data_IF_754701076872
#
_entry.id   IF_754701076872
#
_cell.length_a   1.000
_cell.length_b   1.000
_cell.length_c   1.000
_cell.angle_alpha   90.00
_cell.angle_beta   90.00
_cell.angle_gamma   90.00
#
_symmetry.space_group_name_H-M   'P 1'
#
loop_
_entity.id
_entity.type
_entity.pdbx_description
1 polymer ?
#
# COMPACT_ATOMS: atom_id res chain seq x y z
N UNK A 1 -11.91 -30.93 13.11
CA UNK A 1 -11.94 -29.81 14.07
C UNK A 1 -13.11 -28.69 13.69
N UNK A 2 -13.71 -28.61 14.40
CA UNK A 2 -14.96 -26.89 13.98
C UNK A 2 -14.22 -26.01 14.28
N UNK A 3 -14.83 -24.84 13.01
CA UNK A 3 -14.09 -23.77 13.11
C UNK A 3 -14.17 -22.52 14.62
N UNK A 4 -14.73 -23.21 14.98
CA UNK A 4 -14.84 -22.26 16.66
C UNK A 4 -13.95 -22.94 17.51
N UNK A 5 -13.31 -24.19 17.53
CA UNK A 5 -12.97 -25.49 18.24
C UNK A 5 -11.45 -24.59 17.78
N UNK A 6 -11.02 -24.53 16.24
CA UNK A 6 -9.42 -24.09 15.81
C UNK A 6 -9.24 -22.37 16.28
N UNK A 7 -10.36 -21.64 15.94
CA UNK A 7 -10.43 -20.03 16.46
C UNK A 7 -10.10 -20.01 17.92
N UNK A 8 -10.80 -21.19 19.22
CA UNK A 8 -10.63 -21.37 20.62
C UNK A 8 -9.03 -21.44 20.57
N UNK A 9 -8.48 -22.79 20.05
CA UNK A 9 -7.35 -23.22 20.09
C UNK A 9 -6.37 -22.08 20.03
N UNK A 10 -6.35 -21.53 18.93
CA UNK A 10 -5.63 -20.22 18.34
C UNK A 10 -5.41 -18.77 19.75
N UNK A 11 -6.70 -18.70 19.73
CA UNK A 11 -6.74 -17.24 21.08
C UNK A 11 -6.11 -18.17 22.02
N UNK A 12 -6.31 -19.10 22.49
CA UNK A 12 -5.55 -19.80 23.83
C UNK A 12 -4.40 -19.91 23.96
N UNK A 13 -3.86 -20.49 22.95
CA UNK A 13 -2.33 -20.38 22.78
C UNK A 13 -1.98 -18.63 23.09
N UNK A 14 -2.19 -17.89 21.95
CA UNK A 14 -2.17 -16.45 21.89
C UNK A 14 -1.53 -16.04 23.19
N UNK A 15 -3.36 -15.77 23.68
CA UNK A 15 -3.10 -15.52 25.19
C UNK A 15 -1.98 -16.03 26.55
N UNK A 16 -1.88 -17.33 26.38
CA UNK A 16 -0.65 -18.11 27.53
C UNK A 16 0.51 -17.58 27.13
N UNK A 17 0.61 -17.34 25.53
CA UNK A 17 1.99 -16.78 25.44
C UNK A 17 2.27 -15.38 25.61
N UNK A 18 1.27 -14.33 25.70
CA UNK A 18 1.54 -13.44 25.54
C UNK A 18 1.58 -13.06 27.39
N UNK A 19 0.48 -14.09 28.17
CA UNK A 19 0.67 -13.97 29.35
C UNK A 19 2.30 -14.14 29.95
N UNK A 20 2.65 -15.12 29.42
CA UNK A 20 3.85 -15.75 30.05
C UNK A 20 5.04 -14.54 29.21
N UNK A 21 5.00 -14.49 28.24
CA UNK A 21 5.75 -13.44 27.99
C UNK A 21 6.17 -12.02 28.92
N UNK A 22 5.17 -10.95 29.57
CA UNK A 22 4.66 -10.53 30.17
C UNK A 22 5.40 -10.42 31.59
N UNK A 23 5.22 -11.75 31.86
CA UNK A 23 5.49 -12.59 33.26
C UNK A 23 7.63 -12.17 33.10
N UNK A 24 7.40 -13.04 31.93
CA UNK A 24 9.32 -13.18 32.04
C UNK A 24 9.74 -11.98 31.83
N UNK A 25 9.26 -10.63 30.90
CA UNK A 25 9.65 -9.88 30.75
C UNK A 25 9.81 -8.69 32.07
N UNK A 26 9.20 -8.69 32.73
CA UNK A 26 9.05 -7.81 34.35
C UNK A 26 9.88 -8.85 35.17
N UNK A 27 9.84 -10.15 35.37
CA UNK A 27 10.76 -10.90 35.89
C UNK A 27 12.70 -10.30 35.25
N UNK A 28 12.90 -10.27 34.18
CA UNK A 28 13.91 -10.29 33.82
C UNK A 28 14.47 -8.65 33.70
N UNK A 29 13.45 -7.55 34.16
CA UNK A 29 13.87 -6.31 34.40
C UNK A 29 14.00 -6.25 35.83
N UNK A 30 13.21 -6.71 36.65
CA UNK A 30 13.25 -6.67 38.02
C UNK A 30 14.33 -7.41 38.80
N UNK A 31 15.06 -8.40 37.96
CA UNK A 31 15.40 -9.40 38.34
C UNK A 31 17.13 -8.62 38.20
N UNK A 32 16.94 -8.25 36.46
CA UNK A 32 18.23 -7.07 35.89
C UNK A 32 18.89 -6.46 36.77
N UNK A 33 17.71 -5.53 37.33
CA UNK A 33 18.23 -4.17 37.84
C UNK A 33 18.65 -4.83 39.49
N UNK A 34 17.76 -5.76 40.37
CA UNK A 34 18.56 -5.85 41.51
C UNK A 34 19.90 -6.32 41.32
N UNK A 35 19.96 -7.65 40.11
CA UNK A 35 21.45 -8.85 40.06
C UNK A 35 22.10 -7.89 39.09
N UNK A 36 22.13 -6.13 39.06
CA UNK A 36 23.42 -5.54 38.49
C UNK A 36 23.65 -5.96 37.18
N UNK A 37 22.64 -6.62 36.02
CA UNK A 37 23.03 -7.21 34.66
C UNK A 37 21.97 -6.34 34.10
N UNK A 38 22.89 -5.52 33.04
CA UNK A 38 22.64 -4.85 31.99
C UNK A 38 22.14 -5.82 30.99
N UNK A 39 22.71 -6.96 31.00
CA UNK A 39 22.01 -7.73 29.71
C UNK A 39 20.82 -8.36 29.85
N UNK A 40 20.64 -8.91 31.35
CA UNK A 40 19.03 -9.22 31.70
C UNK A 40 18.34 -8.37 31.02
N UNK A 41 18.48 -6.78 31.38
CA UNK A 41 17.41 -5.73 31.89
C UNK A 41 17.21 -5.46 30.54
N UNK A 42 18.53 -5.29 29.28
CA UNK A 42 18.14 -5.00 27.62
C UNK A 42 17.01 -6.56 27.52
N UNK A 43 17.21 -7.77 27.25
CA UNK A 43 16.38 -8.79 26.88
C UNK A 43 14.93 -8.38 27.83
N UNK A 44 14.98 -8.11 29.17
CA UNK A 44 13.67 -7.93 29.52
C UNK A 44 12.75 -6.25 28.81
N UNK A 45 13.53 -5.55 28.53
CA UNK A 45 13.39 -4.10 27.84
C UNK A 45 12.50 -5.08 26.29
N UNK A 46 13.33 -5.32 25.88
CA UNK A 46 13.04 -5.85 24.25
C UNK A 46 11.56 -6.72 24.13
N UNK A 47 11.82 -8.05 25.02
CA UNK A 47 10.86 -8.53 25.35
C UNK A 47 9.46 -7.84 26.36
N UNK A 48 9.19 -6.71 26.64
CA UNK A 48 8.44 -5.77 26.86
C UNK A 48 7.89 -4.94 25.84
N UNK A 49 8.67 -4.44 24.75
CA UNK A 49 9.03 -4.02 24.09
C UNK A 49 7.93 -4.24 22.79
N UNK A 50 8.60 -5.02 22.75
CA UNK A 50 7.75 -6.66 21.48
C UNK A 50 6.05 -6.56 22.12
N UNK A 51 5.79 -6.73 23.39
CA UNK A 51 4.31 -7.10 23.68
C UNK A 51 4.17 -5.88 23.55
N UNK A 52 4.33 -4.60 23.56
CA UNK A 52 3.33 -3.23 23.47
C UNK A 52 3.45 -3.38 21.84
N UNK A 53 4.18 -3.29 20.98
CA UNK A 53 4.66 -3.25 20.12
C UNK A 53 3.01 -4.01 19.18
N UNK A 54 2.85 -5.60 20.06
CA UNK A 54 1.68 -6.43 19.23
C UNK A 54 0.26 -5.51 19.61
N UNK A 55 0.52 -4.82 21.13
CA UNK A 55 -0.62 -4.13 21.19
C UNK A 55 -1.29 -3.47 20.31
N UNK A 56 -0.38 -2.50 20.01
CA UNK A 56 -0.29 -1.07 19.11
C UNK A 56 -0.37 -1.39 17.99
N UNK A 57 0.29 -2.64 16.99
CA UNK A 57 -0.13 -3.39 16.42
C UNK A 57 -2.21 -3.64 16.36
N UNK A 58 -2.25 -4.71 16.94
CA UNK A 58 -3.71 -5.27 17.37
C UNK A 58 -4.77 -3.62 17.23
N UNK A 59 -4.31 -3.04 18.22
CA UNK A 59 -5.18 -2.03 18.05
C UNK A 59 -4.99 -1.06 17.13
N UNK A 60 -3.94 -0.50 15.63
CA UNK A 60 -3.92 0.07 14.77
C UNK A 60 -4.24 -0.61 13.89
N UNK A 61 -4.84 -1.83 13.40
CA UNK A 61 -5.72 -2.27 13.22
C UNK A 61 -6.47 -2.51 13.33
N UNK A 62 -7.60 -2.94 14.24
CA UNK A 62 -8.56 -2.26 14.59
C UNK A 62 -9.13 -1.03 14.48
N UNK A 63 -8.63 -0.46 14.00
CA UNK A 63 -8.72 1.61 13.68
C UNK A 63 -8.78 1.66 12.01
N UNK A 64 -7.34 0.88 11.60
CA UNK A 64 -7.26 1.08 10.33
C UNK A 64 -8.09 -0.21 9.21
N UNK A 65 -8.94 -0.99 9.91
CA UNK A 65 -10.19 -1.83 8.98
C UNK A 65 -11.49 -1.07 9.30
N UNK A 66 -11.10 0.33 9.45
CA UNK A 66 -12.75 0.98 10.23
C UNK A 66 -12.54 1.37 8.27
N UNK A 67 -14.07 1.26 7.65
CA UNK A 67 -14.59 1.53 6.51
C UNK A 67 -14.19 3.41 6.17
N UNK A 68 -14.39 3.61 4.54
CA UNK A 68 -14.07 4.97 4.37
C UNK A 68 -14.97 5.77 4.66
N UNK A 69 -14.86 6.80 5.41
CA UNK A 69 -16.05 7.71 5.95
C UNK A 69 -15.34 9.50 4.97
N UNK A 70 -16.24 10.46 5.63
CA UNK A 70 -16.59 11.89 4.75
C UNK A 70 -15.27 12.66 4.42
N UNK A 71 -14.61 11.87 6.10
CA UNK A 71 -13.00 12.87 6.16
C UNK A 71 -11.91 11.82 5.96
N UNK A 72 -12.41 10.63 5.85
CA UNK A 72 -11.48 9.88 4.86
C UNK A 72 -11.78 8.63 3.64
N UNK A 73 -12.17 9.72 2.67
CA UNK A 73 -12.36 8.82 1.56
C UNK A 73 -11.60 7.25 0.83
N UNK A 74 -10.99 7.70 1.42
CA UNK A 74 -9.91 6.05 1.24
C UNK A 74 -10.00 5.01 2.37
N UNK A 75 -10.46 5.45 2.89
CA UNK A 75 -10.69 4.64 4.64
C UNK A 75 -9.07 4.86 5.89
N UNK A 76 -9.38 4.43 6.93
CA UNK A 76 -8.35 4.77 7.99
C UNK A 76 -7.22 3.80 7.65
N UNK A 77 -6.65 3.44 7.13
CA UNK A 77 -5.62 2.27 6.83
C UNK A 77 -4.33 2.86 7.26
N UNK A 78 -3.66 4.35 6.42
CA UNK A 78 -2.57 4.60 7.02
C UNK A 78 -2.53 5.10 8.77
N UNK A 79 -3.75 4.60 9.54
CA UNK A 79 -3.59 4.96 11.05
C UNK A 79 -2.18 3.79 11.74
N UNK A 80 -2.95 2.48 10.66
CA UNK A 80 -1.34 1.54 10.67
C UNK A 80 -0.16 2.06 10.51
N UNK A 81 0.04 2.41 9.13
CA UNK A 81 1.27 2.77 8.65
C UNK A 81 2.22 4.16 9.91
N UNK A 82 1.23 5.41 10.39
CA UNK A 82 1.41 5.75 11.35
C UNK A 82 1.85 5.28 12.90
N UNK A 83 0.89 4.61 13.12
CA UNK A 83 1.49 3.96 14.21
C UNK A 83 2.63 2.98 14.55
N UNK A 84 2.66 1.95 13.23
CA UNK A 84 4.45 1.49 13.07
C UNK A 84 5.27 2.87 12.95
N UNK A 85 5.20 3.78 12.51
CA UNK A 85 5.90 4.80 12.73
C UNK A 85 6.61 5.52 14.14
N UNK A 86 5.51 5.59 14.41
CA UNK A 86 5.93 5.97 16.46
C UNK A 86 5.95 5.18 16.90
N UNK A 87 5.86 3.87 16.73
CA UNK A 87 6.41 2.42 17.57
C UNK A 87 8.14 2.05 17.39
N UNK A 88 8.41 2.45 16.02
CA UNK A 88 9.75 2.23 15.53
C UNK A 88 10.35 3.72 16.63
N UNK A 89 10.44 5.11 16.22
CA UNK A 89 10.63 6.02 16.76
C UNK A 89 11.02 5.57 18.26
N UNK A 90 10.03 4.85 18.88
CA UNK A 90 9.77 4.68 20.60
C UNK A 90 11.33 3.11 20.88
N UNK A 91 11.13 2.48 19.45
CA UNK A 91 12.19 1.61 19.42
C UNK A 91 13.51 1.85 19.84
N UNK A 92 13.65 2.97 18.31
CA UNK A 92 14.83 3.45 18.43
C UNK A 92 15.09 4.02 19.97
N UNK A 93 14.29 4.99 20.39
CA UNK A 93 15.18 5.84 21.42
C UNK A 93 15.22 4.65 22.51
N UNK A 94 14.24 3.85 22.79
CA UNK A 94 14.64 2.63 23.62
C UNK A 94 15.98 2.18 23.92
N UNK A 95 15.77 1.59 22.66
CA UNK A 95 17.61 0.61 21.83
C UNK A 95 18.20 1.61 22.14
N UNK A 96 18.67 3.02 22.12
CA UNK A 96 19.70 3.65 22.28
C UNK A 96 20.12 4.01 23.96
N UNK A 97 18.79 4.18 24.56
CA UNK A 97 18.79 4.62 26.50
C UNK A 97 19.60 3.19 27.02
N UNK A 98 19.12 1.85 26.14
CA UNK A 98 19.86 0.85 26.97
C UNK A 98 21.45 0.86 26.13
N UNK A 99 21.28 0.91 25.00
CA UNK A 99 22.88 1.18 24.70
C UNK A 99 23.62 2.46 25.18
N UNK A 100 23.27 3.57 25.42
CA UNK A 100 24.22 4.70 26.24
C UNK A 100 24.55 3.74 27.48
N UNK A 101 23.21 3.27 28.03
CA UNK A 101 23.94 2.93 29.55
C UNK A 101 24.64 1.53 29.52
N UNK A 102 24.59 0.89 28.71
CA UNK A 102 25.54 -0.24 28.68
C UNK A 102 27.23 -0.10 28.29
N UNK A 103 26.83 1.10 27.40
CA UNK A 103 28.41 1.82 27.05
C UNK A 103 29.05 2.45 28.34
N UNK A 104 28.56 3.23 28.91
CA UNK A 104 29.01 3.83 29.75
C UNK A 104 29.59 2.64 31.06
N UNK A 105 28.61 1.69 31.63
CA UNK A 105 29.23 0.77 32.15
C UNK A 105 30.57 -0.12 31.56
N UNK A 106 30.71 -0.22 30.15
CA UNK A 106 31.76 -1.04 29.39
C UNK A 106 32.82 0.25 30.02
N UNK A 107 32.87 1.57 29.53
CA UNK A 107 33.78 2.27 29.57
C UNK A 107 34.50 2.66 31.11
N UNK A 108 33.53 2.92 32.27
CA UNK A 108 33.68 3.07 33.36
C UNK A 108 34.75 2.15 34.16
N UNK A 109 34.67 0.86 33.43
CA UNK A 109 35.37 -0.13 34.04
C UNK A 109 34.93 -0.77 35.44
N UNK A 110 33.71 -0.45 35.50
CA UNK A 110 32.64 -1.04 36.92
C UNK A 110 33.06 -2.49 36.74
N UNK A 111 33.71 -2.90 38.04
CA UNK A 111 33.69 -4.53 38.28
C UNK A 111 32.92 -4.80 38.50
N UNK A 112 31.13 -4.26 38.54
CA UNK A 112 29.64 -4.99 38.63
C UNK A 112 29.79 -6.64 38.53
N UNK A 113 29.73 -6.93 38.71
CA UNK A 113 29.64 -8.09 38.77
C UNK A 113 28.23 -8.60 38.51
N UNK A 114 27.17 -9.65 38.04
CA UNK A 114 25.89 -9.57 37.88
C UNK A 114 25.91 -10.77 39.17
N UNK A 115 24.77 -10.59 39.72
CA UNK A 115 24.76 -11.38 40.53
C UNK A 115 24.49 -13.09 40.41
N UNK A 116 24.52 -14.38 40.82
CA UNK A 116 24.61 -15.38 40.23
C UNK A 116 23.04 -15.85 40.25
N UNK A 117 21.82 -15.38 40.59
CA UNK A 117 20.22 -15.46 40.41
C UNK A 117 20.21 -14.95 39.31
N UNK A 118 20.84 -13.98 38.47
CA UNK A 118 20.59 -13.57 37.06
C UNK A 118 20.76 -14.41 36.09
N UNK A 119 21.60 -15.57 36.22
CA UNK A 119 21.75 -16.85 35.02
C UNK A 119 20.87 -17.74 35.64
N UNK A 120 20.28 -17.97 36.19
CA UNK A 120 19.24 -18.67 36.95
C UNK A 120 17.82 -17.69 36.01
N UNK A 121 17.63 -16.55 36.27
CA UNK A 121 16.32 -15.85 35.55
C UNK A 121 16.47 -16.26 33.46
N UNK A 122 18.10 -16.27 33.33
CA UNK A 122 18.27 -16.17 31.84
C UNK A 122 18.06 -17.32 31.49
N UNK A 123 18.41 -17.80 32.16
CA UNK A 123 18.15 -19.90 32.04
C UNK A 123 16.47 -20.61 31.83
N UNK A 124 15.80 -19.69 32.87
CA UNK A 124 14.15 -20.05 32.79
C UNK A 124 13.64 -19.37 31.74
N UNK A 125 14.30 -18.34 31.13
CA UNK A 125 13.58 -17.17 29.84
C UNK A 125 14.07 -18.10 28.77
N UNK A 126 15.06 -18.97 28.28
CA UNK A 126 15.49 -19.97 27.72
C UNK A 126 14.39 -20.99 27.15
N UNK A 127 14.12 -21.40 28.38
CA UNK A 127 13.48 -23.00 28.88
C UNK A 127 12.33 -22.78 28.37
N UNK A 128 11.57 -21.61 28.94
CA UNK A 128 10.41 -20.73 29.07
C UNK A 128 10.03 -20.44 27.59
N UNK A 129 10.73 -19.73 26.79
CA UNK A 129 10.51 -19.43 25.92
C UNK A 129 10.24 -20.37 24.67
N UNK A 130 11.61 -21.11 24.70
CA UNK A 130 11.44 -22.62 23.95
C UNK A 130 10.53 -23.36 24.26
N UNK A 131 9.71 -23.70 25.13
CA UNK A 131 8.61 -24.35 25.89
C UNK A 131 7.63 -23.53 24.90
N UNK A 132 7.41 -22.11 25.19
CA UNK A 132 6.27 -21.97 24.19
C UNK A 132 6.70 -22.00 22.58
N UNK A 133 7.65 -21.50 22.06
CA UNK A 133 7.56 -22.04 20.56
C UNK A 133 7.20 -23.71 20.21
N UNK A 134 7.88 -24.62 21.12
CA UNK A 134 7.17 -25.89 20.71
C UNK A 134 5.40 -26.34 20.89
N UNK A 135 4.96 -25.31 21.96
CA UNK A 135 3.57 -25.57 22.45
C UNK A 135 3.02 -24.84 21.40
N UNK A 136 3.55 -23.86 20.98
CA UNK A 136 2.64 -23.05 19.63
C UNK A 136 2.97 -23.32 18.66
N UNK A 137 3.72 -23.92 17.99
CA UNK A 137 4.03 -24.47 16.96
C UNK A 137 3.30 -25.86 16.77
N UNK A 138 3.48 -26.66 17.92
CA UNK A 138 1.84 -27.91 18.22
C UNK A 138 0.69 -27.62 18.03
N UNK A 139 0.13 -26.20 18.51
CA UNK A 139 -1.02 -26.08 18.08
C UNK A 139 -1.51 -25.18 16.76
N UNK A 140 -0.51 -24.76 15.94
CA UNK A 140 -0.36 -23.97 14.77
C UNK A 140 -0.28 -25.65 13.88
N UNK A 141 0.46 -26.47 13.69
CA UNK A 141 -0.09 -27.50 12.90
C UNK A 141 -1.12 -28.35 13.51
N UNK A 142 -1.72 -28.31 14.34
CA UNK A 142 -3.13 -28.99 14.49
C UNK A 142 -4.34 -28.35 13.79
N UNK A 143 -3.80 -27.03 14.04
CA UNK A 143 -5.25 -25.94 13.17
C UNK A 143 -4.63 -25.75 11.98
N UNK A 144 -3.52 -25.75 11.01
CA UNK A 144 -3.01 -25.27 10.38
C UNK A 144 -3.18 -24.28 9.58
N UNK A 145 -2.24 -23.51 10.77
CA UNK A 145 -2.44 -21.59 10.84
C UNK A 145 -0.84 -21.54 10.51
N UNK A 146 -0.96 -20.65 9.47
CA UNK A 146 0.67 -20.43 8.95
C UNK A 146 1.01 -18.48 9.93
N UNK A 147 -0.45 -18.23 10.30
CA UNK A 147 -0.33 -16.95 11.67
C UNK A 147 0.52 -17.56 12.78
N UNK A 148 -0.14 -18.37 13.42
CA UNK A 148 0.55 -19.07 14.50
C UNK A 148 1.85 -19.99 14.25
N UNK A 149 2.36 -20.56 12.97
CA UNK A 149 3.82 -20.74 12.77
C UNK A 149 4.54 -19.65 12.93
N UNK A 150 4.19 -18.25 12.23
CA UNK A 150 4.90 -17.75 12.01
C UNK A 150 5.18 -16.62 13.30
N UNK A 151 4.05 -17.06 14.30
CA UNK A 151 4.70 -16.31 15.83
C UNK A 151 5.40 -17.26 16.57
N UNK A 152 5.02 -19.15 16.90
CA UNK A 152 5.91 -19.67 17.00
C UNK A 152 7.35 -18.94 16.58
N UNK A 153 7.78 -18.80 15.84
CA UNK A 153 9.22 -18.82 14.93
C UNK A 153 9.58 -17.38 15.52
N UNK A 154 9.01 -16.28 16.02
CA UNK A 154 8.94 -14.89 16.41
C UNK A 154 9.43 -15.31 17.55
N UNK A 155 8.84 -16.01 18.27
CA UNK A 155 9.40 -16.37 19.95
C UNK A 155 10.46 -17.19 20.04
N UNK A 156 10.86 -17.80 19.16
CA UNK A 156 12.35 -18.62 19.04
C UNK A 156 13.55 -18.11 18.84
N UNK A 157 13.05 -16.67 18.21
CA UNK A 157 13.87 -15.39 17.06
C UNK A 157 14.69 -14.66 18.83
N UNK A 158 13.45 -14.77 19.93
CA UNK A 158 13.55 -13.98 21.64
C UNK A 158 13.92 -14.76 22.21
N UNK A 159 14.60 -16.25 21.79
CA UNK A 159 15.10 -17.20 22.53
C UNK A 159 16.69 -17.14 22.03
N UNK A 160 16.92 -16.76 20.80
CA UNK A 160 18.25 -16.26 20.47
C UNK A 160 18.80 -14.99 20.84
N UNK A 161 18.02 -14.39 21.28
CA UNK A 161 18.65 -12.70 21.93
C UNK A 161 18.71 -13.16 23.29
N UNK A 162 18.07 -13.84 24.01
CA UNK A 162 17.91 -14.35 25.94
C UNK A 162 19.63 -15.30 25.58
N UNK A 163 19.84 -16.08 24.94
CA UNK A 163 21.20 -16.73 24.53
C UNK A 163 22.23 -16.09 24.37
N UNK A 164 22.03 -14.99 23.67
CA UNK A 164 23.49 -13.56 23.95
C UNK A 164 23.70 -13.40 25.51
N UNK A 165 22.40 -13.07 25.99
CA UNK A 165 22.54 -12.80 27.23
C UNK A 165 22.68 -13.70 28.28
N UNK A 166 22.59 -14.75 28.04
CA UNK A 166 22.97 -15.81 29.09
C UNK A 166 24.51 -15.96 28.77
N UNK A 167 25.19 -15.98 27.55
CA UNK A 167 26.71 -15.81 27.22
C UNK A 167 27.10 -14.69 28.36
N UNK A 168 26.72 -13.89 27.76
CA UNK A 168 27.07 -12.63 28.18
C UNK A 168 27.37 -12.67 29.67
N UNK A 169 26.39 -12.87 30.70
CA UNK A 169 26.20 -13.37 32.01
C UNK A 169 27.41 -14.34 32.63
N UNK A 170 27.20 -15.29 31.74
CA UNK A 170 28.29 -16.75 32.00
C UNK A 170 29.86 -16.22 32.05
N UNK A 171 30.22 -15.31 31.20
CA UNK A 171 31.35 -14.97 30.16
C UNK A 171 32.03 -13.80 31.62
N UNK A 172 30.71 -12.95 32.34
CA UNK A 172 31.03 -12.08 33.35
C UNK A 172 31.37 -12.78 34.79
N UNK A 173 30.63 -13.84 34.75
CA UNK A 173 30.86 -14.52 36.09
C UNK A 173 31.77 -15.50 36.43
N UNK A 174 32.60 -15.79 34.98
CA UNK A 174 34.16 -16.31 34.78
C UNK A 174 35.43 -15.35 35.38
N UNK A 175 34.94 -14.00 35.31
CA UNK A 175 35.31 -12.75 35.43
C UNK A 175 36.18 -12.27 34.36
N UNK A 176 35.18 -12.08 33.01
CA UNK A 176 35.39 -10.91 32.58
C UNK A 176 33.97 -10.64 32.51
N UNK A 177 34.05 -8.76 33.29
CA UNK A 177 32.95 -8.63 33.91
C UNK A 177 32.37 -7.61 32.42
N UNK A 178 33.67 -7.34 31.51
CA UNK A 178 32.49 -6.26 30.32
C UNK A 178 31.47 -7.34 29.63
N UNK A 179 31.57 -8.62 29.33
CA UNK A 179 30.91 -9.41 28.66
C UNK A 179 29.24 -8.86 28.86
N UNK A 180 29.13 -8.65 29.90
CA UNK A 180 27.69 -8.29 30.15
C UNK A 180 27.32 -7.17 29.64
N UNK A 181 27.95 -6.15 29.74
CA UNK A 181 27.96 -4.59 29.00
C UNK A 181 27.64 -4.83 27.27
N UNK A 182 28.65 -5.77 27.28
CA UNK A 182 28.57 -6.47 25.62
C UNK A 182 27.23 -6.63 25.18
N UNK A 183 26.99 -7.87 25.51
CA UNK A 183 25.99 -8.51 25.59
C UNK A 183 24.58 -7.32 25.69
N UNK A 184 24.52 -6.67 26.32
CA UNK A 184 23.46 -6.09 26.36
C UNK A 184 23.31 -4.52 25.04
N UNK A 185 24.62 -4.08 24.57
CA UNK A 185 25.05 -3.71 23.84
C UNK A 185 24.73 -3.96 22.65
N UNK A 186 24.80 -5.40 22.18
CA UNK A 186 24.21 -6.46 21.35
C UNK A 186 23.18 -6.49 21.22
N UNK A 187 22.25 -6.78 21.94
CA UNK A 187 20.74 -6.67 22.30
C UNK A 187 20.33 -5.21 21.79
N UNK A 188 20.56 -4.27 22.60
CA UNK A 188 20.12 -3.00 22.40
C UNK A 188 20.83 -2.53 20.48
N UNK A 189 21.70 -3.07 20.20
CA UNK A 189 22.23 -3.14 17.99
C UNK A 189 20.55 -3.35 17.50
N UNK A 190 19.81 -4.22 18.39
CA UNK A 190 19.20 -5.35 17.66
C UNK A 190 17.95 -5.08 17.50
N UNK A 191 17.59 -4.12 18.89
CA UNK A 191 16.35 -3.34 18.71
C UNK A 191 16.55 -2.23 18.14
N UNK A 192 17.15 -1.39 17.89
CA UNK A 192 17.84 0.00 17.12
C UNK A 192 17.14 -0.69 15.78
N UNK A 193 18.20 -1.60 15.45
CA UNK A 193 17.82 -2.40 13.76
C UNK A 193 16.45 -2.23 13.34
N UNK A 194 15.36 -2.97 14.30
CA UNK A 194 14.02 -3.48 14.10
C UNK A 194 13.48 -2.66 13.92
N UNK A 195 13.81 -1.46 14.93
CA UNK A 195 12.92 -0.05 14.80
C UNK A 195 12.89 0.79 13.43
N UNK A 196 14.54 0.82 12.90
CA UNK A 196 15.07 1.14 12.10
C UNK A 196 14.11 0.64 10.19
N UNK A 197 14.19 -0.51 10.47
CA UNK A 197 13.82 -1.39 9.73
C UNK A 197 11.99 -1.44 9.55
N UNK A 198 11.80 -1.12 10.27
CA UNK A 198 10.04 -1.27 10.54
C UNK A 198 9.96 0.50 10.14
N UNK A 199 10.36 1.30 10.78
CA UNK A 199 10.26 2.45 10.68
C UNK A 199 10.71 3.48 9.14
N UNK A 200 11.51 2.59 8.20
CA UNK A 200 12.05 2.95 7.20
C UNK A 200 11.14 2.60 5.86
N UNK A 201 10.37 1.14 6.17
CA UNK A 201 9.51 0.76 5.54
C UNK A 201 8.02 1.55 5.65
N UNK A 202 7.67 1.97 6.85
CA UNK A 202 6.14 2.12 7.35
C UNK A 202 6.82 3.90 6.66
N UNK A 203 7.76 4.47 6.74
CA UNK A 203 8.13 6.12 6.07
C UNK A 203 7.83 6.14 4.65
N UNK A 204 8.28 5.18 4.33
CA UNK A 204 8.58 4.74 2.29
C UNK A 204 6.98 4.31 1.90
N UNK A 205 6.16 3.98 3.10
CA UNK A 205 4.84 4.03 2.25
C UNK A 205 4.01 5.48 3.10
N UNK A 206 4.04 6.22 3.42
CA UNK A 206 4.17 7.34 4.09
C UNK A 206 3.89 8.15 3.05
N UNK A 207 5.37 8.43 2.35
CA UNK A 207 5.40 9.39 0.92
C UNK A 207 5.48 8.90 0.09
N UNK A 208 4.05 7.96 0.00
CA UNK A 208 3.30 7.07 -1.15
C UNK A 208 4.85 6.60 -2.42
N UNK A 209 5.79 6.17 -1.66
CA UNK A 209 6.81 4.82 -2.31
C UNK A 209 6.07 4.32 -3.58
N UNK A 210 6.57 4.12 -4.77
CA UNK A 210 6.28 2.99 -5.59
C UNK A 210 6.05 1.39 -5.61
N UNK A 211 5.96 0.85 -6.15
CA UNK A 211 5.89 -0.65 -6.23
C UNK A 211 7.52 -1.19 -6.67
N UNK A 212 7.86 -2.24 -6.39
CA UNK A 212 9.03 -2.45 -7.07
C UNK A 212 8.96 -2.66 -8.24
N UNK A 213 9.66 -2.20 -9.64
CA UNK A 213 10.17 -2.01 -11.17
C UNK A 213 9.30 -3.41 -11.48
N UNK A 214 9.66 -4.55 -10.97
CA UNK A 214 9.09 -6.24 -11.54
C UNK A 214 7.77 -6.01 -11.47
N UNK A 215 6.73 -5.67 -10.33
CA UNK A 215 5.86 -5.46 -10.37
C UNK A 215 4.77 -4.56 -10.87
N UNK A 216 5.71 -3.40 -11.12
CA UNK A 216 4.97 -2.13 -12.18
C UNK A 216 4.92 -2.55 -13.51
N UNK A 217 6.25 -3.61 -13.65
CA UNK A 217 6.21 -3.96 -15.18
C UNK A 217 5.16 -5.33 -15.38
N UNK A 218 4.82 -5.83 -14.22
CA UNK A 218 3.69 -7.04 -14.18
C UNK A 218 2.44 -6.70 -14.65
N UNK A 219 2.20 -5.46 -14.07
CA UNK A 219 0.62 -4.63 -13.74
C UNK A 219 0.95 -4.02 -15.11
N UNK A 220 1.71 -3.22 -15.62
CA UNK A 220 2.04 -2.49 -17.28
C UNK A 220 1.61 -4.08 -18.02
N UNK A 221 1.84 -5.03 -18.45
CA UNK A 221 2.10 -6.20 -19.50
C UNK A 221 0.83 -6.47 -19.16
N UNK A 222 -0.19 -6.56 -17.89
CA UNK A 222 -1.29 -7.41 -17.57
C UNK A 222 -2.52 -6.08 -18.49
N UNK A 223 -2.14 -4.94 -18.40
CA UNK A 223 -3.17 -3.82 -19.13
C UNK A 223 -3.00 -3.97 -20.60
N UNK A 224 -1.21 -3.96 -20.92
CA UNK A 224 -1.48 -4.05 -22.49
C UNK A 224 -1.85 -5.15 -23.08
N UNK A 225 -2.15 -6.39 -22.14
CA UNK A 225 -3.45 -7.47 -22.79
C UNK A 225 -4.60 -7.65 -23.29
N UNK A 226 -5.06 -6.16 -22.45
CA UNK A 226 -6.48 -6.39 -22.59
C UNK A 226 -6.59 -5.99 -23.80
N UNK A 227 -7.63 -6.21 -24.67
CA UNK A 227 -8.47 -5.91 -25.95
C UNK A 227 -8.59 -4.22 -26.03
N UNK A 228 -8.07 -3.63 -27.04
CA UNK A 228 -8.42 -1.92 -27.32
C UNK A 228 -7.47 -1.44 -26.89
N UNK A 229 -6.48 -1.77 -25.68
CA UNK A 229 -5.91 -0.65 -24.76
C UNK A 229 -4.56 -1.03 -26.09
N UNK A 230 -3.94 0.50 -26.55
CA UNK A 230 -3.16 1.08 -27.79
C UNK A 230 -1.53 0.85 -26.88
N UNK A 231 -1.84 1.06 -26.28
CA UNK A 231 -0.84 1.58 -24.97
C UNK A 231 -1.18 1.82 -23.71
N UNK A 232 0.13 2.48 -22.73
CA UNK A 232 0.15 2.44 -21.32
C UNK A 232 0.99 3.54 -20.61
N UNK A 233 0.59 4.74 -20.17
CA UNK A 233 1.76 5.50 -19.82
C UNK A 233 1.28 5.92 -18.27
N UNK A 234 2.10 6.95 -17.63
CA UNK A 234 1.90 7.42 -16.66
C UNK A 234 1.36 6.57 -15.04
N UNK A 235 1.85 5.09 -15.36
CA UNK A 235 1.79 4.15 -14.44
C UNK A 235 2.27 4.45 -13.13
N UNK A 236 1.18 4.79 -12.34
CA UNK A 236 1.49 5.56 -10.73
C UNK A 236 1.27 4.27 -9.85
N UNK A 237 2.21 4.10 -8.92
CA UNK A 237 1.52 2.78 -7.99
C UNK A 237 1.91 3.59 -6.53
N UNK A 238 1.06 3.28 -5.56
CA UNK A 238 1.21 3.33 -4.51
C UNK A 238 0.97 2.44 -3.01
N UNK A 239 1.57 2.53 -2.47
CA UNK A 239 1.24 1.30 -0.89
C UNK A 239 0.53 1.60 -0.09
N UNK A 240 -0.41 1.30 0.53
CA UNK A 240 -1.29 1.69 1.65
C UNK A 240 -2.34 0.61 2.65
N UNK A 241 -1.93 0.42 3.80
CA UNK A 241 -2.05 -0.45 4.49
C UNK A 241 -2.12 -1.77 4.29
N UNK A 242 -0.95 -2.25 3.23
CA UNK A 242 -0.89 -3.61 2.61
C UNK A 242 -1.31 -3.41 1.37
N UNK A 243 -2.16 -2.58 0.60
CA UNK A 243 -3.00 -2.52 -0.28
C UNK A 243 -1.80 -1.73 -0.92
N UNK A 244 -2.16 -1.92 -2.36
CA UNK A 244 -2.29 -1.27 -3.74
C UNK A 244 -3.41 -0.31 -4.14
N UNK A 245 -2.87 1.33 -4.43
CA UNK A 245 -3.58 1.86 -5.22
C UNK A 245 -2.76 2.41 -6.40
N UNK A 246 -3.33 2.15 -7.52
CA UNK A 246 -2.83 2.46 -9.04
C UNK A 246 -3.56 3.53 -9.79
N UNK A 247 -2.82 4.85 -10.51
CA UNK A 247 -3.65 5.36 -11.54
C UNK A 247 -2.48 5.01 -12.71
N UNK A 248 -3.61 5.56 -13.70
CA UNK A 248 -3.08 4.53 -14.71
C UNK A 248 -3.77 5.28 -16.55
N UNK A 249 -2.71 6.04 -17.33
CA UNK A 249 -3.60 6.22 -19.05
C UNK A 249 -2.98 5.06 -19.70
N UNK A 250 -4.38 4.99 -20.22
CA UNK A 250 -4.58 3.72 -20.99
C UNK A 250 -4.94 4.76 -22.56
N UNK A 251 -4.05 4.59 -23.82
CA UNK A 251 -4.26 5.00 -24.73
C UNK A 251 -5.53 4.37 -25.92
N UNK A 252 -6.47 4.74 -26.59
CA UNK A 252 -7.13 3.79 -27.19
C UNK A 252 -7.68 4.46 -28.27
N UNK A 253 -8.40 3.56 -29.41
CA UNK A 253 -8.56 4.59 -30.71
C UNK A 253 -9.22 5.63 -30.23
N UNK A 254 -9.07 6.72 -31.19
CA UNK A 254 -9.58 8.20 -30.66
C UNK A 254 -10.94 8.57 -31.44
N UNK A 255 -11.73 6.97 -32.48
CA UNK A 255 -12.85 7.23 -33.14
C UNK A 255 -13.46 6.50 -32.18
N UNK A 256 -13.76 6.23 -30.66
CA UNK A 256 -14.75 5.63 -30.46
C UNK A 256 -15.44 6.32 -29.66
N UNK A 257 -16.83 5.67 -29.10
CA UNK A 257 -17.96 6.25 -28.35
C UNK A 257 -16.80 6.78 -26.73
N UNK A 258 -17.24 7.54 -26.14
CA UNK A 258 -17.37 7.41 -24.82
C UNK A 258 -17.19 6.73 -23.84
N UNK A 259 -18.72 6.04 -24.00
CA UNK A 259 -19.46 4.60 -23.51
C UNK A 259 -18.66 3.57 -23.97
N UNK A 260 -17.92 2.97 -24.58
CA UNK A 260 -17.08 2.00 -25.16
C UNK A 260 -15.74 2.35 -24.42
N UNK A 261 -14.94 3.47 -24.46
CA UNK A 261 -13.49 3.95 -23.67
C UNK A 261 -13.95 4.12 -22.35
N UNK A 262 -14.98 4.08 -21.75
CA UNK A 262 -15.31 3.90 -19.91
C UNK A 262 -15.67 2.44 -19.89
N UNK A 263 -15.99 1.51 -21.38
CA UNK A 263 -16.02 0.19 -21.17
C UNK A 263 -14.83 -0.40 -21.03
N UNK A 264 -13.69 0.49 -22.24
CA UNK A 264 -12.45 -0.55 -21.49
C UNK A 264 -11.83 -0.44 -20.26
N UNK A 265 -11.85 0.89 -20.04
CA UNK A 265 -11.16 1.35 -18.81
C UNK A 265 -11.76 0.14 -17.42
N UNK A 266 -13.13 -0.11 -17.64
CA UNK A 266 -13.89 -0.84 -16.83
C UNK A 266 -12.86 -2.49 -16.46
N UNK A 267 -12.70 -2.36 -17.75
CA UNK A 267 -12.03 -4.15 -18.15
C UNK A 267 -10.90 -3.98 -17.84
N UNK A 268 -10.07 -2.59 -17.98
CA UNK A 268 -8.68 -2.74 -17.33
C UNK A 268 -8.99 -2.49 -15.65
N UNK A 269 -9.74 -1.54 -15.42
CA UNK A 269 -9.73 -2.52 -13.78
C UNK A 269 -10.15 -3.30 -12.95
N UNK A 270 -11.21 -4.40 -13.60
CA UNK A 270 -11.96 -5.86 -13.45
C UNK A 270 -10.62 -6.43 -14.18
N UNK A 271 -9.60 -6.68 -14.62
CA UNK A 271 -8.50 -7.75 -14.94
C UNK A 271 -7.85 -7.30 -14.13
N UNK A 272 -7.12 -6.37 -13.51
CA UNK A 272 -6.23 -5.80 -12.49
C UNK A 272 -6.26 -6.52 -11.07
N UNK A 273 -7.83 -5.86 -10.81
CA UNK A 273 -8.33 -6.58 -9.66
C UNK A 273 -8.72 -8.30 -9.76
N UNK A 274 -8.63 -8.94 -10.96
CA UNK A 274 -8.91 -10.60 -10.51
C UNK A 274 -7.59 -11.07 -10.52
N UNK A 275 -6.80 -10.38 -11.09
CA UNK A 275 -5.55 -10.88 -11.23
C UNK A 275 -4.54 -10.93 -10.09
N UNK A 276 -4.46 -9.72 -9.60
CA UNK A 276 -3.68 -9.35 -8.02
C UNK A 276 -4.78 -8.72 -6.89
N UNK A 277 -4.87 -9.72 -5.92
CA UNK A 277 -5.38 -9.86 -5.15
C UNK A 277 -5.33 -8.52 -4.18
N UNK A 278 -4.01 -7.82 -4.02
CA UNK A 278 -3.17 -6.92 -3.64
C UNK A 278 -3.68 -5.65 -3.77
N UNK A 279 -4.42 -5.26 -5.11
CA UNK A 279 -4.72 -4.14 -5.35
C UNK A 279 -6.29 -3.92 -5.46
N UNK A 280 -6.36 -2.31 -4.35
CA UNK A 280 -7.45 -1.72 -3.84
C UNK A 280 -8.36 -1.40 -4.63
N UNK A 281 -7.82 0.15 -5.45
CA UNK A 281 -8.29 0.91 -5.90
C UNK A 281 -7.65 1.06 -6.88
N UNK A 282 -7.89 1.62 -8.53
CA UNK A 282 -7.42 1.76 -9.48
C UNK A 282 -8.06 2.96 -10.31
N UNK A 283 -7.49 3.61 -10.44
CA UNK A 283 -7.87 4.96 -11.54
C UNK A 283 -7.38 4.68 -12.84
N UNK A 284 -8.37 4.84 -13.87
CA UNK A 284 -8.28 4.48 -15.12
C UNK A 284 -8.21 5.61 -16.11
N UNK A 285 -7.74 6.63 -16.43
CA UNK A 285 -7.75 7.71 -17.12
C UNK A 285 -7.38 7.25 -18.96
N UNK A 286 -8.64 7.87 -19.93
CA UNK A 286 -8.61 7.35 -21.13
C UNK A 286 -7.99 8.30 -21.79
N UNK A 287 -7.09 8.09 -22.46
CA UNK A 287 -6.17 9.31 -23.42
C UNK A 287 -6.87 8.25 -24.89
N UNK A 288 -6.78 9.42 -25.63
CA UNK A 288 -7.40 9.23 -27.39
C UNK A 288 -5.66 9.36 -28.23
N UNK A 289 -5.05 10.31 -27.22
CA UNK A 289 -3.62 10.33 -27.92
C UNK A 289 -2.29 10.50 -26.74
N UNK A 290 -1.32 10.47 -27.36
CA UNK A 290 0.30 10.56 -26.50
C UNK A 290 0.47 11.93 -26.32
N UNK A 291 -0.13 12.95 -26.59
CA UNK A 291 0.56 14.58 -26.25
C UNK A 291 -0.10 14.74 -25.26
N UNK A 292 0.71 15.52 -24.03
CA UNK A 292 0.60 16.21 -23.44
C UNK A 292 -0.46 17.29 -23.27
N UNK A 293 -1.53 17.41 -22.96
CA UNK A 293 -2.30 18.61 -23.31
C UNK A 293 -1.37 20.04 -22.86
N UNK A 294 -1.19 21.02 -24.11
CA UNK A 294 -1.30 22.48 -23.72
C UNK A 294 -2.51 22.80 -23.54
N UNK A 295 -2.13 23.94 -22.42
CA UNK A 295 -3.44 24.15 -21.79
C UNK A 295 -4.39 25.29 -22.72
N UNK A 296 -4.20 25.19 -24.38
CA UNK A 296 -4.25 25.54 -25.11
C UNK A 296 -5.79 25.37 -25.91
N UNK A 297 -6.00 24.21 -25.00
CA UNK A 297 -7.62 23.04 -25.76
C UNK A 297 -8.96 24.29 -25.29
N UNK A 298 -8.73 25.23 -24.65
CA UNK A 298 -10.10 26.10 -23.49
C UNK A 298 -10.17 26.84 -25.13
N UNK A 299 -9.25 26.89 -25.84
CA UNK A 299 -9.66 27.55 -27.52
C UNK A 299 -10.75 27.29 -28.48
N UNK A 300 -10.63 25.71 -28.11
CA UNK A 300 -11.41 25.27 -29.42
C UNK A 300 -13.24 25.23 -29.67
N UNK A 301 -13.45 24.68 -30.85
CA UNK A 301 -14.84 25.35 -31.24
C UNK A 301 -15.87 24.43 -30.34
N UNK A 302 -16.62 25.18 -29.23
CA UNK A 302 -17.35 24.29 -28.62
C UNK A 302 -18.53 23.76 -28.85
N UNK A 303 -18.88 22.87 -27.96
CA UNK A 303 -20.44 21.89 -29.02
C UNK A 303 -21.07 23.72 -28.15
N UNK A 304 -21.37 24.04 -27.74
CA UNK A 304 -22.46 25.07 -27.04
C UNK A 304 -22.40 26.53 -27.95
N UNK A 305 -20.70 26.29 -28.46
CA UNK A 305 -20.88 27.35 -29.74
C UNK A 305 -21.39 26.88 -31.20
N UNK A 306 -20.87 25.45 -31.23
CA UNK A 306 -21.93 24.94 -32.58
C UNK A 306 -23.80 24.92 -32.45
N UNK A 307 -24.21 24.80 -31.25
CA UNK A 307 -25.19 24.72 -30.73
C UNK A 307 -25.66 26.13 -31.34
N UNK A 308 -25.23 27.08 -30.92
CA UNK A 308 -25.33 28.90 -31.45
C UNK A 308 -25.34 29.29 -32.77
N UNK A 309 -24.65 28.66 -33.22
CA UNK A 309 -24.03 29.74 -34.15
C UNK A 309 -24.10 28.88 -35.23
N UNK A 310 -23.94 27.57 -35.46
CA UNK A 310 -24.40 26.44 -36.84
C UNK A 310 -25.07 25.93 -36.78
N UNK A 311 -25.82 25.08 -35.49
CA UNK A 311 -26.92 24.52 -35.60
C UNK A 311 -28.27 25.74 -36.47
N UNK A 312 -28.61 26.98 -36.43
CA UNK A 312 -29.40 27.49 -37.00
C UNK A 312 -29.30 27.33 -38.47
N UNK A 313 -28.28 27.64 -38.74
CA UNK A 313 -27.70 27.30 -40.85
C UNK A 313 -27.82 25.64 -41.04
N UNK A 314 -27.59 25.08 -40.19
CA UNK A 314 -27.71 23.73 -41.04
C UNK A 314 -29.11 23.03 -40.79
N UNK A 315 -30.18 23.60 -39.44
CA UNK A 315 -31.33 23.09 -39.98
C UNK A 315 -31.76 23.90 -41.47
N UNK A 316 -31.40 25.21 -41.75
CA UNK A 316 -31.90 25.77 -42.55
C UNK A 316 -31.42 25.26 -43.92
N UNK A 317 -30.03 24.38 -44.10
CA UNK A 317 -29.67 23.96 -45.16
C UNK A 317 -30.28 22.84 -45.49
N UNK A 318 -30.86 22.16 -44.60
CA UNK A 318 -31.26 21.14 -44.86
C UNK A 318 -32.91 20.95 -44.32
N UNK A 319 -33.19 21.36 -44.22
CA UNK A 319 -34.76 21.89 -44.55
C UNK A 319 -35.79 21.52 -43.31
N UNK A 320 -35.11 21.07 -42.08
CA UNK A 320 -35.22 20.25 -40.96
C UNK A 320 -35.69 21.41 -39.65
N UNK A 321 -36.94 21.35 -39.27
CA UNK A 321 -37.34 21.93 -37.80
C UNK A 321 -36.47 21.61 -36.39
N UNK A 322 -36.27 20.24 -36.47
CA UNK A 322 -35.50 19.50 -35.16
C UNK A 322 -34.03 19.62 -35.30
N UNK A 323 -33.58 19.38 -34.21
CA UNK A 323 -31.65 19.88 -34.23
C UNK A 323 -31.39 18.84 -34.68
N UNK A 324 -30.18 18.95 -35.70
CA UNK A 324 -29.26 17.43 -35.78
C UNK A 324 -27.80 17.52 -35.58
N UNK A 325 -27.97 15.70 -35.63
CA UNK A 325 -27.49 15.05 -34.68
C UNK A 325 -26.24 15.30 -34.98
N UNK A 326 -25.21 15.85 -33.99
CA UNK A 326 -23.13 15.75 -34.16
C UNK A 326 -22.55 15.03 -33.56
N UNK A 327 -21.46 14.58 -33.71
CA UNK A 327 -20.53 13.99 -32.46
C UNK A 327 -19.28 15.00 -32.73
N UNK A 328 -18.77 15.12 -31.94
CA UNK A 328 -17.16 16.25 -31.59
C UNK A 328 -16.07 14.94 -31.10
N UNK A 329 -15.13 15.19 -32.32
CA UNK A 329 -13.86 14.46 -31.99
C UNK A 329 -13.16 15.85 -31.95
N UNK A 330 -12.24 15.92 -30.83
CA UNK A 330 -10.92 16.79 -30.12
C UNK A 330 -9.94 15.86 -30.43
N UNK A 331 -9.01 16.20 -31.62
CA UNK A 331 -7.87 15.57 -32.33
C UNK A 331 -6.82 16.44 -32.14
N UNK A 332 -5.64 16.68 -32.55
CA UNK A 332 -4.80 17.29 -32.44
C UNK A 332 -4.94 18.77 -32.18
N UNK A 333 -4.88 18.99 -31.72
CA UNK A 333 -5.76 20.83 -31.12
C UNK A 333 -6.55 21.31 -32.02
N UNK A 334 -7.42 20.34 -32.90
CA UNK A 334 -8.40 20.99 -34.22
C UNK A 334 -9.78 19.61 -33.47
N UNK A 335 -10.58 20.52 -34.50
CA UNK A 335 -12.20 19.77 -34.18
C UNK A 335 -12.72 18.88 -35.35
N UNK A 336 -12.67 17.92 -34.94
CA UNK A 336 -13.54 16.89 -36.19
C UNK A 336 -15.21 17.00 -36.16
N UNK A 337 -16.26 17.38 -36.58
CA UNK A 337 -17.48 17.06 -36.66
C UNK A 337 -18.38 15.92 -37.77
N UNK A 338 -18.97 15.29 -36.90
CA UNK A 338 -19.70 14.19 -37.35
C UNK A 338 -20.98 14.67 -37.62
N UNK A 339 -21.37 14.90 -38.49
CA UNK A 339 -23.06 15.49 -38.97
C UNK A 339 -23.93 14.23 -39.38
N UNK A 340 -25.29 13.87 -38.04
CA UNK A 340 -25.90 12.81 -38.93
C UNK A 340 -27.15 13.21 -39.57
N UNK A 341 -26.87 13.20 -40.93
CA UNK A 341 -28.42 13.70 -41.93
C UNK A 341 -29.45 12.78 -41.68
N UNK A 342 -30.66 13.40 -41.56
CA UNK A 342 -32.41 12.85 -41.51
C UNK A 342 -32.00 12.01 -43.22
N UNK A 343 -32.35 10.71 -43.02
CA UNK A 343 -33.01 9.50 -44.32
C UNK A 343 -33.58 10.65 -45.49
N UNK A 344 -34.17 11.42 -45.13
CA UNK A 344 -34.99 12.83 -46.25
C UNK A 344 -33.83 13.29 -47.46
N UNK A 345 -32.64 13.10 -47.06
CA UNK A 345 -31.51 14.01 -47.73
C UNK A 345 -31.25 13.35 -49.11
N UNK A 346 -31.55 12.23 -49.20
CA UNK A 346 -30.76 11.43 -50.14
C UNK A 346 -30.45 12.22 -51.62
N UNK A 347 -31.46 12.82 -51.68
CA UNK A 347 -31.66 13.34 -53.56
C UNK A 347 -30.67 14.98 -53.52
N UNK A 348 -29.29 14.76 -54.07
CA UNK A 348 -28.77 15.77 -54.41
C UNK A 348 -27.53 16.44 -53.34
N UNK A 349 -27.68 15.29 -52.46
CA UNK A 349 -26.48 15.38 -51.38
C UNK A 349 -25.59 15.40 -51.12
N UNK A 350 -24.67 15.78 -52.73
CA UNK A 350 -23.26 16.68 -52.82
C UNK A 350 -23.42 17.93 -52.70
N UNK A 351 -24.45 18.70 -53.64
CA UNK A 351 -24.46 19.86 -53.16
C UNK A 351 -25.21 20.37 -51.81
N UNK A 352 -25.75 19.50 -50.67
CA UNK A 352 -25.99 20.20 -49.64
C UNK A 352 -24.46 19.91 -48.54
N UNK A 353 -23.74 18.73 -49.07
CA UNK A 353 -22.77 18.71 -48.50
C UNK A 353 -21.69 19.37 -48.29
N UNK A 354 -21.33 19.87 -49.09
CA UNK A 354 -20.69 21.32 -50.08
C UNK A 354 -21.04 22.35 -49.12
N UNK A 355 -22.50 22.73 -49.02
CA UNK A 355 -23.16 23.95 -48.29
C UNK A 355 -22.81 23.77 -46.73
N UNK A 356 -22.77 22.77 -46.34
CA UNK A 356 -22.81 22.54 -44.68
C UNK A 356 -20.88 22.29 -44.54
N UNK A 357 -20.19 21.99 -45.36
CA UNK A 357 -18.81 22.00 -45.75
C UNK A 357 -18.16 23.63 -45.52
N UNK A 358 -19.00 24.65 -46.17
CA UNK A 358 -18.61 25.42 -46.19
C UNK A 358 -19.09 26.81 -45.20
N UNK A 359 -20.16 26.24 -44.57
CA UNK A 359 -20.52 26.46 -43.34
C UNK A 359 -19.65 26.33 -42.17
N UNK A 360 -18.53 26.06 -42.08
CA UNK A 360 -17.32 25.74 -40.59
C UNK A 360 -16.32 26.10 -41.33
N UNK A 361 -16.47 27.10 -42.56
CA UNK A 361 -14.73 27.62 -43.54
C UNK A 361 -14.08 28.38 -42.48
N UNK A 362 -15.03 29.40 -41.79
CA UNK A 362 -14.62 30.60 -41.05
C UNK A 362 -13.98 30.33 -40.05
N UNK A 363 -14.08 28.80 -39.93
CA UNK A 363 -13.53 28.56 -38.00
C UNK A 363 -12.52 27.55 -38.26
N UNK A 364 -10.79 28.15 -37.98
CA UNK A 364 -10.00 28.00 -38.04
C UNK A 364 -9.22 26.85 -37.14
N UNK A 365 -10.35 26.34 -36.49
CA UNK A 365 -9.79 25.18 -35.46
C UNK A 365 -10.81 23.89 -35.83
N UNK A 366 -11.65 24.22 -36.92
CA UNK A 366 -12.42 22.81 -37.47
C UNK A 366 -11.81 22.35 -38.38
N UNK A 367 -10.87 21.17 -38.44
CA UNK A 367 -10.19 20.35 -39.45
C UNK A 367 -11.15 20.06 -40.53
N UNK A 368 -12.18 19.20 -40.42
CA UNK A 368 -13.56 19.15 -41.30
C UNK A 368 -14.19 18.69 -40.78
N UNK A 369 -15.41 18.29 -41.51
CA UNK A 369 -17.21 18.32 -41.03
C UNK A 369 -17.30 17.08 -42.21
N UNK A 370 -17.36 15.80 -41.36
CA UNK A 370 -18.03 14.81 -42.17
C UNK A 370 -19.43 14.81 -42.08
N UNK A 371 -20.22 14.23 -43.27
CA UNK A 371 -21.64 14.22 -42.74
C UNK A 371 -21.76 12.72 -43.40
N UNK A 372 -22.67 11.83 -42.54
CA UNK A 372 -23.47 10.27 -42.13
C UNK A 372 -24.82 10.46 -42.79
N UNK A 373 -25.14 9.52 -43.37
CA UNK A 373 -26.42 9.57 -43.03
C UNK A 373 -27.53 8.19 -41.99
N UNK A 374 -28.05 8.56 -41.35
CA UNK A 374 -28.22 7.89 -40.64
C UNK A 374 -29.80 7.10 -41.02
N UNK A 375 -29.25 5.59 -40.96
CA UNK A 375 -30.23 4.56 -41.94
C UNK A 375 -31.08 4.66 -40.56
N UNK A 376 -32.30 4.69 -40.45
CA UNK A 376 -33.09 4.78 -39.37
C UNK A 376 -33.50 3.31 -39.84
N UNK A 377 -33.71 2.04 -38.89
CA UNK A 377 -33.53 0.73 -38.45
C UNK A 377 -35.35 0.52 -38.72
#
# INVERSE_FOLDING_TARGET
MNDTARYQAGRRATLIGAGLNFCLAVLKIVVGLFGRSHALVADGIHSFSDLICDFFVLMAARYGMSEPDQDHPYGHGRIETVATVVLSIFLITLGAGIGIDAFYSLVQGSDVRPDSYTLIIAVISIVVNEGLFRYTLKVADQINSDLLRANAWHSRGDSLSSLIVLIGIIGSLLGWSFLDAVAAIIVALMIIKMGMTWGGRALKELIDTALPEDQVADIANAIRAIPHVLAVHDLRTRKMAGYVLLDVHILIHPYISASEGHFIAEQVRAGLMQQFASIRDITVHVDVEEHAHDLNIVKLLSRDQINHDLMPVWQTILGVQQPVDFMLHYLQEKVIIDLYLPNKVIKGADAIIAQLQNSVSNYPDVEKLRAFLKVKA
#
